data_IF_825647437316
#
_entry.id   IF_825647437316
#
_cell.length_a   1.000
_cell.length_b   1.000
_cell.length_c   1.000
_cell.angle_alpha   90.00
_cell.angle_beta   90.00
_cell.angle_gamma   90.00
#
_symmetry.space_group_name_H-M   'P 1'
#
loop_
_entity.id
_entity.type
_entity.pdbx_description
1 polymer ?
#
# COMPACT_ATOMS: atom_id res chain seq x y z
N UNK A 1 1.74 -8.36 11.76
CA UNK A 1 2.88 -7.77 11.47
C UNK A 1 4.35 -8.26 11.65
N UNK A 2 5.44 -7.78 11.19
CA UNK A 2 6.70 -8.85 11.15
C UNK A 2 7.73 -7.50 11.25
N UNK A 3 8.89 -8.39 11.77
CA UNK A 3 10.22 -7.39 12.18
C UNK A 3 10.74 -6.65 10.57
N UNK A 4 11.02 -5.55 10.59
CA UNK A 4 12.51 -5.40 9.54
C UNK A 4 13.42 -4.72 9.84
N UNK A 5 14.59 -5.10 9.61
CA UNK A 5 15.75 -4.86 9.92
C UNK A 5 16.78 -3.89 8.43
N UNK A 6 17.64 -2.99 8.20
CA UNK A 6 17.80 -2.59 7.30
C UNK A 6 17.73 -0.86 7.05
N UNK A 7 17.91 -0.30 6.11
CA UNK A 7 18.55 0.59 5.77
C UNK A 7 17.20 1.29 4.47
N UNK A 8 16.29 0.69 4.10
CA UNK A 8 15.13 0.64 3.65
C UNK A 8 14.19 1.20 4.56
N UNK A 9 13.63 0.18 5.73
CA UNK A 9 13.00 0.90 6.60
C UNK A 9 12.74 1.80 7.31
N UNK A 10 14.25 2.05 7.71
CA UNK A 10 14.92 3.78 7.98
C UNK A 10 14.42 4.99 6.86
N UNK A 11 14.59 4.91 5.85
CA UNK A 11 14.62 5.38 4.71
C UNK A 11 12.99 5.68 4.79
N UNK A 12 11.84 5.06 4.82
CA UNK A 12 10.64 4.93 5.09
C UNK A 12 9.77 5.97 6.35
N UNK A 13 10.83 5.88 7.07
CA UNK A 13 10.65 6.35 8.43
C UNK A 13 11.32 7.86 8.34
N UNK A 14 12.27 8.19 7.67
CA UNK A 14 12.52 9.74 7.10
C UNK A 14 12.24 10.17 6.46
N UNK A 15 11.41 9.80 5.25
CA UNK A 15 10.30 10.33 4.69
C UNK A 15 8.93 10.76 5.07
N UNK A 16 8.37 9.91 5.69
CA UNK A 16 7.33 9.95 6.58
C UNK A 16 7.52 11.08 7.57
N UNK A 17 8.77 11.50 8.05
CA UNK A 17 9.50 12.34 8.69
C UNK A 17 9.06 14.16 8.01
N UNK A 18 9.67 13.71 6.68
CA UNK A 18 9.96 14.75 5.78
C UNK A 18 8.49 15.09 5.88
N UNK A 19 7.39 14.20 5.17
CA UNK A 19 6.25 14.35 5.06
C UNK A 19 5.36 15.07 6.28
N UNK A 20 5.48 15.33 7.61
CA UNK A 20 5.56 15.91 8.79
C UNK A 20 5.58 17.00 8.83
N UNK A 21 7.11 17.54 8.66
CA UNK A 21 7.04 18.52 8.73
C UNK A 21 6.08 19.62 7.53
N UNK A 22 6.50 18.73 6.07
CA UNK A 22 5.36 19.81 4.94
C UNK A 22 4.04 19.98 5.93
N UNK A 23 3.80 18.73 6.25
CA UNK A 23 2.41 19.03 6.86
C UNK A 23 2.14 20.20 7.43
N UNK A 24 2.96 20.38 8.85
CA UNK A 24 3.23 21.20 9.81
C UNK A 24 2.76 22.71 9.23
N UNK A 25 4.27 22.27 8.15
CA UNK A 25 4.78 23.70 7.54
C UNK A 25 4.84 24.30 5.71
N UNK A 26 3.51 24.01 5.07
CA UNK A 26 3.12 23.70 3.95
C UNK A 26 3.89 24.37 2.78
N UNK A 27 4.35 25.52 3.37
CA UNK A 27 4.89 26.87 2.34
C UNK A 27 6.18 26.80 2.37
N UNK A 28 7.19 25.99 3.51
CA UNK A 28 8.30 25.73 3.57
C UNK A 28 8.79 24.99 1.91
N UNK A 29 10.28 25.42 1.42
CA UNK A 29 10.67 24.84 0.48
C UNK A 29 11.40 23.35 0.57
N UNK A 30 11.74 22.78 -0.09
CA UNK A 30 12.38 21.65 -0.25
C UNK A 30 14.21 21.91 0.92
N UNK A 31 14.66 22.83 0.60
CA UNK A 31 15.98 23.17 1.12
C UNK A 31 15.48 23.68 2.27
N UNK A 32 14.76 23.93 2.94
CA UNK A 32 14.60 24.24 4.30
C UNK A 32 13.93 23.37 5.10
N UNK A 33 13.04 22.03 4.55
CA UNK A 33 12.81 21.18 5.23
C UNK A 33 14.20 20.04 5.31
N UNK A 34 14.68 19.74 4.55
CA UNK A 34 15.93 19.13 5.00
C UNK A 34 17.16 20.46 5.79
N UNK A 35 16.81 21.33 6.24
CA UNK A 35 18.06 22.14 7.07
C UNK A 35 16.92 21.64 8.52
N UNK A 36 15.73 21.78 8.42
CA UNK A 36 15.09 21.56 9.81
C UNK A 36 15.70 20.53 10.27
N UNK A 37 15.67 19.21 9.41
CA UNK A 37 15.41 17.82 9.49
C UNK A 37 17.34 18.01 10.07
N UNK A 38 18.18 18.23 9.61
CA UNK A 38 19.47 18.20 10.07
C UNK A 38 19.81 19.01 11.18
N UNK A 39 19.35 20.09 11.48
CA UNK A 39 19.54 20.94 12.70
C UNK A 39 18.69 20.63 13.82
N UNK A 40 18.26 19.73 13.81
CA UNK A 40 17.58 19.18 14.99
C UNK A 40 17.69 17.43 15.01
N UNK A 41 18.35 16.87 14.05
CA UNK A 41 19.02 15.81 14.66
C UNK A 41 19.82 15.74 15.62
N UNK A 42 20.15 14.37 15.95
CA UNK A 42 20.80 13.88 17.25
C UNK A 42 22.30 14.00 16.77
N UNK A 43 23.14 14.75 16.62
CA UNK A 43 24.80 13.85 16.50
C UNK A 43 24.91 12.82 16.73
N UNK A 44 25.42 11.73 16.48
CA UNK A 44 26.08 10.77 16.65
C UNK A 44 27.66 10.05 16.11
N UNK A 45 28.66 9.81 16.82
CA UNK A 45 29.99 9.66 16.10
C UNK A 45 30.75 10.41 16.26
N UNK A 46 31.43 10.65 15.42
CA UNK A 46 32.16 12.08 15.97
C UNK A 46 31.09 13.10 15.23
N UNK A 47 31.97 14.06 15.69
CA UNK A 47 31.06 15.48 16.01
C UNK A 47 30.88 15.97 14.59
N UNK A 48 29.90 16.22 14.16
CA UNK A 48 29.68 17.30 12.41
C UNK A 48 29.02 15.54 11.48
N UNK A 49 29.14 16.23 10.73
CA UNK A 49 28.82 15.10 9.50
C UNK A 49 29.65 13.98 9.20
N UNK A 50 29.54 12.89 9.72
CA UNK A 50 30.01 11.18 9.10
C UNK A 50 29.33 10.61 8.01
N UNK A 51 30.39 9.72 7.57
CA UNK A 51 30.03 9.04 6.48
C UNK A 51 28.85 7.76 7.21
N UNK A 52 28.80 7.51 8.31
CA UNK A 52 27.84 6.19 8.85
C UNK A 52 26.55 6.72 9.84
N UNK A 53 26.41 7.55 10.10
CA UNK A 53 25.22 8.65 10.47
C UNK A 53 24.58 9.61 9.59
N UNK A 54 25.22 10.18 9.00
CA UNK A 54 25.34 11.20 8.00
C UNK A 54 25.39 12.52 9.61
N UNK A 55 23.99 13.70 9.41
CA UNK A 55 23.90 14.13 10.48
C UNK A 55 23.19 13.93 11.73
N UNK A 56 23.53 12.38 11.77
CA UNK A 56 22.49 11.98 13.04
C UNK A 56 21.16 11.17 12.80
N UNK A 57 20.28 11.05 14.16
CA UNK A 57 19.50 10.42 14.19
C UNK A 57 18.04 11.73 14.71
N UNK A 58 17.32 11.31 13.15
CA UNK A 58 16.15 12.38 13.42
C UNK A 58 14.96 12.45 14.79
N UNK A 59 14.68 13.78 14.98
CA UNK A 59 14.37 13.95 15.89
C UNK A 59 13.03 14.75 15.34
N UNK A 60 12.15 14.04 15.30
CA UNK A 60 10.61 14.53 15.27
C UNK A 60 9.97 15.46 15.55
N UNK A 61 9.79 15.23 17.26
CA UNK A 61 8.80 16.46 17.71
C UNK A 61 10.00 17.21 17.82
N UNK A 62 11.20 17.31 18.03
CA UNK A 62 12.16 18.86 17.94
C UNK A 62 11.90 19.68 16.96
N UNK A 63 12.11 18.87 15.57
CA UNK A 63 12.05 19.29 14.30
C UNK A 63 10.50 20.76 14.41
N UNK A 64 9.69 19.47 14.80
CA UNK A 64 8.26 20.42 14.97
C UNK A 64 7.91 21.77 15.59
N UNK A 65 8.56 21.06 16.53
CA UNK A 65 8.88 22.27 17.92
C UNK A 65 9.88 23.56 17.68
N UNK A 66 10.56 23.35 17.02
CA UNK A 66 11.72 24.61 17.05
C UNK A 66 11.29 25.23 16.13
N UNK A 67 12.11 26.54 16.29
CA UNK A 67 11.90 27.57 15.36
C UNK A 67 12.41 27.13 13.56
N UNK A 68 11.75 27.88 12.75
CA UNK A 68 12.10 26.82 11.28
C UNK A 68 13.09 28.17 10.48
N UNK A 69 13.78 27.91 9.94
CA UNK A 69 14.81 29.11 8.81
C UNK A 69 14.41 28.34 7.55
N UNK A 70 13.95 29.76 6.69
CA UNK A 70 13.92 29.48 5.65
C UNK A 70 15.25 29.45 5.02
N UNK A 71 15.46 28.61 4.19
CA UNK A 71 17.59 28.70 2.90
C UNK A 71 16.83 28.31 1.75
N UNK A 72 17.34 29.20 0.78
CA UNK A 72 17.01 29.25 -0.50
C UNK A 72 17.99 28.10 -1.25
N UNK A 73 19.37 27.12 -0.34
CA UNK A 73 20.54 26.69 -1.14
C UNK A 73 19.89 25.00 -0.47
N UNK A 74 20.18 23.70 -0.86
CA UNK A 74 20.55 23.26 -0.56
C UNK A 74 21.59 22.65 0.37
N UNK A 75 21.41 22.39 1.69
CA UNK A 75 22.43 22.33 3.12
C UNK A 75 23.19 21.46 2.95
N UNK A 76 22.60 20.11 2.11
CA UNK A 76 23.68 18.96 1.47
C UNK A 76 24.24 19.11 0.31
N UNK A 77 24.61 20.15 -0.24
CA UNK A 77 25.67 20.33 -1.54
C UNK A 77 25.00 19.84 -2.86
N UNK A 78 25.79 19.99 -3.50
CA UNK A 78 25.08 19.20 -4.79
C UNK A 78 25.63 17.90 -4.67
N UNK A 79 25.36 16.88 -5.14
CA UNK A 79 24.97 15.69 -5.18
C UNK A 79 26.66 15.48 -5.75
N UNK A 80 28.12 15.31 -5.47
CA UNK A 80 29.03 15.05 -5.73
C UNK A 80 28.92 12.79 -5.87
N UNK A 81 29.20 12.98 -7.57
CA UNK A 81 28.76 11.71 -8.03
C UNK A 81 29.14 10.41 -7.57
N UNK A 82 29.44 10.25 -6.34
CA UNK A 82 30.03 9.22 -5.67
C UNK A 82 28.43 8.46 -4.78
N UNK A 83 27.16 9.19 -5.42
CA UNK A 83 25.85 8.09 -5.39
C UNK A 83 26.31 7.04 -6.15
N UNK A 84 27.34 6.18 -5.39
CA UNK A 84 27.38 4.64 -6.09
C UNK A 84 25.41 4.01 -6.87
N UNK A 85 25.98 4.16 -8.30
CA UNK A 85 25.30 3.70 -8.74
C UNK A 85 24.80 2.14 -8.69
N UNK A 86 23.78 1.30 -8.53
CA UNK A 86 23.13 0.12 -8.07
C UNK A 86 24.09 -0.76 -8.85
N UNK A 87 25.29 -1.23 -9.04
CA UNK A 87 26.01 -2.01 -9.62
C UNK A 87 25.06 -3.18 -9.65
N UNK A 88 24.21 -3.85 -10.60
CA UNK A 88 23.82 -5.16 -10.71
C UNK A 88 22.09 -5.54 -11.18
N UNK A 89 22.11 -4.75 -12.22
CA UNK A 89 21.25 -5.60 -13.07
C UNK A 89 21.26 -4.94 -14.31
N UNK A 90 21.76 -5.89 -15.61
CA UNK A 90 21.86 -5.81 -16.68
C UNK A 90 20.62 -5.70 -17.46
N UNK A 91 20.22 -4.17 -17.63
CA UNK A 91 19.42 -4.03 -18.42
C UNK A 91 20.01 -3.19 -19.96
N UNK A 92 20.56 -4.39 -21.10
CA UNK A 92 20.82 -3.74 -22.02
C UNK A 92 19.26 -3.18 -22.74
N UNK A 93 19.00 -1.83 -22.49
CA UNK A 93 18.80 -0.91 -23.27
C UNK A 93 18.99 0.27 -24.04
N UNK A 94 19.49 0.16 -25.44
CA UNK A 94 20.89 0.93 -25.86
C UNK A 94 20.51 2.17 -25.67
N UNK A 95 21.45 3.37 -25.95
CA UNK A 95 21.71 4.27 -26.26
C UNK A 95 20.93 4.98 -27.18
N UNK A 96 19.38 4.87 -27.08
CA UNK A 96 19.68 5.99 -28.49
C UNK A 96 19.09 7.53 -28.00
N UNK A 97 19.46 8.43 -28.13
CA UNK A 97 19.08 9.72 -27.93
C UNK A 97 18.02 10.35 -28.87
N UNK A 98 16.71 9.83 -27.88
CA UNK A 98 15.64 10.42 -29.12
C UNK A 98 14.36 11.37 -27.98
N UNK A 99 14.12 12.39 -27.90
CA UNK A 99 13.59 13.82 -27.54
C UNK A 99 12.55 13.48 -26.55
N UNK A 100 12.54 14.30 -25.75
CA UNK A 100 11.87 14.22 -24.26
C UNK A 100 10.41 14.39 -24.61
N UNK A 101 9.83 13.85 -25.46
CA UNK A 101 7.90 14.23 -25.48
C UNK A 101 7.42 12.92 -25.62
N UNK A 102 8.08 11.56 -25.46
CA UNK A 102 7.28 10.09 -26.21
C UNK A 102 7.29 9.49 -24.73
N UNK A 103 7.56 9.60 -23.53
CA UNK A 103 7.01 9.15 -21.92
C UNK A 103 5.74 9.47 -21.55
N UNK A 104 4.60 9.84 -21.91
CA UNK A 104 3.62 9.92 -21.38
C UNK A 104 2.22 9.22 -21.66
N UNK A 105 2.79 7.98 -22.40
CA UNK A 105 1.19 6.64 -22.94
C UNK A 105 1.58 5.92 -22.20
N UNK A 106 2.57 4.86 -22.05
CA UNK A 106 2.31 3.78 -21.01
C UNK A 106 2.07 3.53 -19.95
N UNK A 107 2.11 4.65 -18.87
CA UNK A 107 2.10 4.62 -17.63
C UNK A 107 0.36 4.57 -18.00
N UNK A 108 -0.30 5.53 -18.28
CA UNK A 108 -1.74 5.48 -18.52
C UNK A 108 -2.40 4.04 -18.80
N UNK A 109 -1.20 3.92 -19.75
CA UNK A 109 -2.99 2.28 -20.01
C UNK A 109 -2.60 1.45 -18.67
N UNK A 110 -1.35 1.23 -18.40
CA UNK A 110 -1.02 0.31 -17.35
C UNK A 110 -1.96 0.69 -16.13
N UNK A 111 -2.23 1.28 -15.82
CA UNK A 111 -3.11 1.86 -14.79
C UNK A 111 -4.58 1.62 -15.21
N UNK A 112 -4.98 2.28 -16.46
CA UNK A 112 -6.68 2.13 -16.98
C UNK A 112 -6.12 0.82 -16.68
N UNK A 113 -5.77 -0.44 -17.44
CA UNK A 113 -5.99 -1.69 -17.20
C UNK A 113 -6.08 -2.47 -16.35
N UNK A 114 -5.22 -1.93 -15.11
CA UNK A 114 -5.60 -2.25 -13.40
C UNK A 114 -6.73 -1.77 -12.85
N UNK A 115 -7.29 -0.37 -13.36
CA UNK A 115 -8.36 -0.46 -12.27
C UNK A 115 -9.77 -0.91 -13.08
N UNK A 116 -9.56 -1.20 -14.49
CA UNK A 116 -10.73 -2.04 -15.52
C UNK A 116 -10.74 -3.49 -14.93
N UNK A 117 -9.65 -3.91 -14.19
CA UNK A 117 -9.65 -5.67 -13.59
C UNK A 117 -10.13 -5.45 -12.59
N UNK A 118 -9.83 -4.63 -11.55
CA UNK A 118 -10.24 -4.58 -10.42
C UNK A 118 -11.41 -4.52 -10.06
N UNK A 119 -12.03 -3.61 -11.09
CA UNK A 119 -13.30 -2.90 -10.93
C UNK A 119 -14.24 -4.71 -12.07
N UNK A 120 -14.06 -5.17 -12.65
CA UNK A 120 -14.62 -6.16 -13.41
C UNK A 120 -14.08 -7.51 -12.09
N UNK A 121 -13.12 -7.26 -11.58
CA UNK A 121 -12.91 -8.38 -10.26
C UNK A 121 -14.12 -8.09 -9.02
N UNK A 122 -14.29 -6.79 -8.75
CA UNK A 122 -15.41 -6.41 -8.08
C UNK A 122 -16.72 -6.59 -7.58
N UNK A 123 -17.13 -6.61 -9.45
CA UNK A 123 -18.13 -6.50 -10.11
C UNK A 123 -19.00 -7.88 -9.79
N UNK A 124 -17.55 -8.95 -10.97
CA UNK A 124 -18.31 -10.47 -10.41
C UNK A 124 -17.98 -11.35 -8.94
N UNK A 125 -17.51 -10.44 -8.65
CA UNK A 125 -17.46 -10.61 -6.49
C UNK A 125 -18.50 -10.50 -6.17
N UNK A 126 -19.52 -9.21 -6.64
CA UNK A 126 -20.35 -8.48 -5.88
C UNK A 126 -22.07 -9.59 -7.09
N UNK A 127 -21.28 -9.62 -7.64
CA UNK A 127 -22.29 -10.65 -8.48
C UNK A 127 -23.03 -12.25 -8.15
N UNK A 128 -21.47 -12.21 -7.66
CA UNK A 128 -21.43 -13.91 -7.31
C UNK A 128 -22.45 -14.00 -6.15
N UNK A 129 -22.62 -12.62 -5.52
CA UNK A 129 -23.42 -12.81 -4.06
C UNK A 129 -24.74 -12.33 -4.17
N UNK A 130 -25.08 -12.76 -5.34
CA UNK A 130 -26.47 -12.54 -5.48
C UNK A 130 -27.50 -13.30 -4.40
N UNK A 131 -27.50 -12.99 -3.46
CA UNK A 131 -28.62 -14.30 -2.67
C UNK A 131 -29.86 -14.51 -3.65
N UNK A 132 -30.23 -15.76 -3.74
CA UNK A 132 -31.17 -16.49 -4.67
C UNK A 132 -32.69 -15.77 -3.84
N UNK A 133 -33.01 -15.04 -5.00
CA UNK A 133 -34.81 -14.42 -4.50
C UNK A 133 -35.10 -15.77 -4.27
N UNK A 134 -35.71 -15.46 -3.14
CA UNK A 134 -36.76 -16.37 -2.48
C UNK A 134 -37.79 -15.68 -3.43
N UNK A 135 -38.29 -16.33 -4.63
CA UNK A 135 -39.58 -15.64 -6.00
C UNK A 135 -40.84 -15.42 -4.83
N UNK A 136 -40.93 -14.28 -4.25
CA UNK A 136 -42.33 -14.16 -3.84
C UNK A 136 -43.23 -14.63 -4.49
N UNK A 137 -44.41 -15.46 -4.53
CA UNK A 137 -45.23 -15.99 -5.81
C UNK A 137 -46.24 -14.94 -6.25
N UNK A 138 -46.47 -14.79 -7.32
CA UNK A 138 -47.36 -14.31 -7.89
C UNK A 138 -48.28 -15.11 -8.24
N UNK A 139 -49.64 -15.66 -7.07
CA UNK A 139 -50.72 -14.15 -7.73
C UNK A 139 -51.45 -14.72 -7.19
N UNK A 140 -52.50 -13.67 -6.80
CA UNK A 140 -54.53 -14.21 -6.73
C UNK A 140 -54.37 -14.82 -7.90
N UNK A 141 -54.79 -16.11 -7.90
CA UNK A 141 -55.62 -17.05 -8.98
C UNK A 141 -56.36 -18.32 -7.72
N UNK A 142 -57.79 -17.97 -7.56
CA UNK A 142 -58.71 -18.84 -7.14
C UNK A 142 -58.55 -20.60 -7.00
N UNK A 143 -58.41 -21.09 -5.99
CA UNK A 143 -58.58 -22.22 -5.88
C UNK A 143 -57.20 -23.38 -5.23
N UNK A 144 -57.47 -23.68 -3.97
CA UNK A 144 -56.53 -25.04 -3.71
C UNK A 144 -56.69 -25.11 -2.16
N UNK A 145 -57.32 -25.35 -1.00
CA UNK A 145 -57.36 -26.09 -0.10
C UNK A 145 -55.88 -26.73 0.63
N UNK A 146 -55.94 -25.80 1.62
CA UNK A 146 -54.18 -26.06 2.79
C UNK A 146 -54.05 -28.01 2.58
N UNK A 147 -53.10 -28.39 2.40
CA UNK A 147 -52.40 -29.70 2.45
C UNK A 147 -52.85 -30.12 4.34
N UNK A 148 -52.69 -31.41 4.40
CA UNK A 148 -53.26 -31.53 6.01
C UNK A 148 -52.03 -31.50 6.82
N UNK A 149 -52.12 -31.45 8.03
CA UNK A 149 -50.65 -31.05 9.04
C UNK A 149 -49.89 -32.63 8.86
N UNK A 150 -48.29 -32.22 9.25
CA UNK A 150 -47.88 -33.36 9.20
C UNK A 150 -47.74 -34.14 10.43
N UNK A 151 -47.44 -35.38 9.78
CA UNK A 151 -47.82 -37.00 11.36
C UNK A 151 -46.85 -36.68 11.93
N UNK A 152 -46.79 -37.39 13.42
CA UNK A 152 -45.34 -37.28 14.10
C UNK A 152 -44.50 -38.51 13.35
N UNK A 153 -43.11 -37.79 14.06
CA UNK A 153 -41.67 -38.65 13.08
C UNK A 153 -41.73 -40.36 13.54
N UNK A 154 -41.74 -40.62 12.34
CA UNK A 154 -41.08 -42.37 12.60
C UNK A 154 -39.65 -42.03 13.23
N UNK A 155 -39.17 -42.81 13.99
CA UNK A 155 -37.74 -43.43 14.37
C UNK A 155 -37.87 -44.63 13.88
N UNK A 156 -36.46 -44.06 12.92
CA UNK A 156 -36.01 -45.99 12.31
C UNK A 156 -34.84 -45.74 13.20
N UNK A 157 -35.07 -47.04 13.72
CA UNK A 157 -33.92 -47.56 14.70
C UNK A 157 -33.37 -48.29 13.80
N UNK A 158 -32.11 -48.45 14.17
CA UNK A 158 -30.91 -48.97 13.39
C UNK A 158 -30.55 -50.64 12.87
N UNK A 159 -30.53 -50.20 11.84
CA UNK A 159 -30.37 -52.10 11.36
C UNK A 159 -28.94 -52.61 10.58
N UNK A 160 -28.41 -53.47 10.89
CA UNK A 160 -26.88 -53.08 10.91
C UNK A 160 -26.72 -54.15 9.52
N UNK A 161 -25.45 -53.69 8.79
CA UNK A 161 -25.08 -53.88 7.54
C UNK A 161 -25.04 -55.81 7.46
N UNK A 162 -24.87 -56.22 6.25
CA UNK A 162 -24.68 -57.54 5.92
C UNK A 162 -23.27 -58.24 6.15
N UNK A 163 -23.18 -58.95 6.57
CA UNK A 163 -21.51 -60.16 6.62
C UNK A 163 -21.26 -60.27 5.46
N UNK A 164 -19.47 -60.11 5.62
CA UNK A 164 -18.52 -60.31 4.48
C UNK A 164 -18.80 -61.61 3.96
N UNK A 165 -18.35 -61.83 2.64
CA UNK A 165 -18.75 -63.07 1.50
C UNK A 165 -17.34 -63.99 1.77
N UNK A 166 -16.89 -65.12 1.97
CA UNK A 166 -16.05 -66.08 2.15
C UNK A 166 -14.82 -65.50 0.92
#
# INVERSE_FOLDING_TARGET
YASATGTSPAAAFVSGFAALIRAKYPKLNAPSVIQQMIKTAKDLGPPGRDPQYGFGVVRPLKALTDPVDEVSANPLGAPDGSASSPAGAPVSAGSTRHSALAFLVPVGIGLVLLIIVVVLVIVLATRRRRPVPVAAPPYGQPGWPPPPPPGPPTVHSGQPGPPPRP
#
